data_IF_567604702107
#
_entry.id   IF_567604702107
#
_cell.length_a   1.000
_cell.length_b   1.000
_cell.length_c   1.000
_cell.angle_alpha   90.00
_cell.angle_beta   90.00
_cell.angle_gamma   90.00
#
_symmetry.space_group_name_H-M   'P 1'
#
loop_
_entity.id
_entity.type
_entity.pdbx_description
1 polymer ?
#
# COMPACT_ATOMS: atom_id res chain seq x y z
N UNK A 1 -0.12 6.05 14.28
CA UNK A 1 -1.40 6.73 15.20
C UNK A 1 -2.64 7.28 14.14
N UNK A 2 -3.46 6.94 14.14
CA UNK A 2 -4.76 6.78 13.20
C UNK A 2 -6.28 7.54 13.89
N UNK A 3 -6.31 7.64 14.74
CA UNK A 3 -7.65 8.32 15.38
C UNK A 3 -7.53 8.72 16.70
N UNK A 4 -8.33 10.07 16.73
CA UNK A 4 -8.38 10.55 17.96
C UNK A 4 -9.41 10.14 18.84
N UNK A 5 -9.28 9.44 19.22
CA UNK A 5 -10.48 9.04 20.53
C UNK A 5 -9.52 8.90 21.56
N UNK A 6 -9.71 9.21 22.65
CA UNK A 6 -9.20 9.44 24.07
C UNK A 6 -10.67 8.64 24.82
N UNK A 7 -9.75 7.81 25.65
CA UNK A 7 -10.42 6.97 26.34
C UNK A 7 -10.37 7.39 28.05
N UNK A 8 -11.32 7.03 28.83
CA UNK A 8 -10.78 7.36 30.38
C UNK A 8 -9.65 6.51 30.98
N UNK A 9 -9.42 5.22 30.64
CA UNK A 9 -8.61 4.25 30.80
C UNK A 9 -7.79 3.42 29.63
N UNK A 10 -6.68 3.94 29.73
CA UNK A 10 -5.98 3.16 28.67
C UNK A 10 -4.78 2.02 29.47
N UNK A 11 -5.05 0.85 28.61
CA UNK A 11 -3.89 0.08 29.28
C UNK A 11 -2.61 -0.83 28.61
N UNK A 12 -1.73 -0.57 28.51
CA UNK A 12 -0.83 -0.83 27.78
C UNK A 12 -0.36 -2.44 28.27
N UNK A 13 -0.49 -2.99 27.59
CA UNK A 13 -0.64 -4.79 27.97
C UNK A 13 0.90 -5.19 27.67
N UNK A 14 1.72 -5.06 26.53
CA UNK A 14 2.61 -5.39 25.96
C UNK A 14 3.47 -3.98 26.15
N UNK A 15 4.71 -4.24 26.35
CA UNK A 15 5.67 -3.14 26.63
C UNK A 15 6.73 -3.84 25.65
N UNK A 16 6.72 -4.53 25.30
CA UNK A 16 7.77 -5.00 24.07
C UNK A 16 7.14 -5.63 23.37
N UNK A 17 8.10 -5.35 22.07
CA UNK A 17 7.60 -5.75 20.24
C UNK A 17 8.96 -6.30 20.13
N UNK A 18 8.73 -7.04 19.07
CA UNK A 18 9.78 -7.94 18.29
C UNK A 18 10.54 -7.02 17.13
N UNK A 19 11.48 -6.88 17.27
CA UNK A 19 12.42 -6.19 16.74
C UNK A 19 13.50 -7.11 15.96
N UNK A 20 13.22 -7.20 14.39
CA UNK A 20 14.33 -8.00 13.80
C UNK A 20 16.10 -7.96 13.77
N UNK A 21 15.79 -6.86 14.12
CA UNK A 21 17.33 -6.03 14.02
C UNK A 21 18.16 -6.06 15.27
N UNK A 22 17.41 -6.22 16.23
CA UNK A 22 17.59 -6.69 18.13
C UNK A 22 17.65 -8.14 17.92
N UNK A 23 17.41 -9.28 16.81
CA UNK A 23 16.95 -10.08 17.33
C UNK A 23 16.53 -10.85 18.20
N UNK A 24 15.01 -10.33 18.78
CA UNK A 24 14.61 -10.31 19.48
C UNK A 24 13.53 -9.22 20.19
N UNK A 25 12.58 -9.97 21.15
CA UNK A 25 11.60 -8.60 21.50
C UNK A 25 12.51 -7.62 22.81
N UNK A 26 12.14 -6.30 22.12
CA UNK A 26 12.75 -5.11 22.41
C UNK A 26 11.67 -4.23 22.70
N UNK A 27 12.51 -3.73 23.68
CA UNK A 27 11.37 -2.40 24.45
C UNK A 27 10.55 -1.64 23.43
N UNK A 28 9.17 -0.99 24.16
CA UNK A 28 8.79 0.00 23.25
C UNK A 28 9.94 1.19 23.86
N UNK A 29 9.92 2.71 22.95
CA UNK A 29 10.19 3.15 23.25
C UNK A 29 9.75 4.31 24.28
N UNK A 30 10.19 5.00 25.26
CA UNK A 30 9.56 6.07 26.30
C UNK A 30 8.53 6.81 25.73
N UNK A 31 8.80 7.46 24.27
CA UNK A 31 7.78 8.41 23.74
C UNK A 31 6.70 7.59 23.43
N UNK A 32 6.52 5.96 22.75
CA UNK A 32 5.54 5.63 22.43
C UNK A 32 4.81 5.14 23.77
N UNK A 33 5.01 4.99 24.69
CA UNK A 33 4.33 4.58 26.02
C UNK A 33 4.00 5.68 26.51
N UNK A 34 4.64 6.72 26.47
CA UNK A 34 3.66 8.40 26.54
C UNK A 34 2.78 8.80 25.91
N UNK A 35 2.71 8.25 24.53
CA UNK A 35 2.06 8.86 23.42
C UNK A 35 0.70 7.77 23.76
N UNK A 36 1.01 6.28 23.86
CA UNK A 36 -0.57 5.58 24.54
C UNK A 36 -0.85 6.50 26.03
N UNK A 37 -0.29 6.65 26.70
CA UNK A 37 -0.86 6.64 27.91
C UNK A 37 -1.33 8.18 28.00
N UNK A 38 -0.77 8.95 26.93
CA UNK A 38 -1.51 10.36 26.80
C UNK A 38 -2.99 10.35 26.21
N UNK A 39 -3.38 8.82 25.72
CA UNK A 39 -4.54 9.04 25.31
C UNK A 39 -5.61 8.80 26.45
N UNK A 40 -4.88 8.83 27.32
CA UNK A 40 -5.94 8.55 29.01
C UNK A 40 -6.86 9.61 29.12
N UNK A 41 -8.13 9.57 29.61
CA UNK A 41 -8.91 10.88 29.97
C UNK A 41 -9.59 11.61 28.70
N UNK A 42 -10.77 11.73 28.76
CA UNK A 42 -11.62 12.35 27.84
C UNK A 42 -11.58 13.84 27.98
N UNK A 43 -11.16 14.74 27.35
CA UNK A 43 -11.36 16.18 27.74
C UNK A 43 -12.80 16.29 27.66
N UNK A 44 -13.05 17.44 29.19
CA UNK A 44 -14.68 17.94 29.37
C UNK A 44 -15.78 16.88 30.04
N UNK A 45 -15.18 15.40 29.86
CA UNK A 45 -16.19 14.19 30.24
C UNK A 45 -15.31 13.74 31.38
N UNK A 46 -14.37 13.27 31.67
CA UNK A 46 -13.21 12.57 32.72
C UNK A 46 -12.78 13.93 34.03
N UNK A 47 -13.18 13.38 35.18
CA UNK A 47 -12.27 14.44 36.30
C UNK A 47 -10.81 13.95 35.71
N UNK A 48 -10.42 12.94 35.49
CA UNK A 48 -8.36 12.14 35.52
C UNK A 48 -8.86 11.10 34.26
N UNK A 49 -7.82 11.04 33.95
CA UNK A 49 -7.32 9.81 32.94
C UNK A 49 -6.60 8.68 33.71
N UNK A 50 -6.58 7.47 33.56
CA UNK A 50 -5.91 6.37 34.09
C UNK A 50 -5.03 5.50 33.09
N UNK A 51 -3.89 5.63 32.95
CA UNK A 51 -3.14 4.59 32.25
C UNK A 51 -2.42 3.40 33.16
N UNK A 52 -2.57 2.50 32.61
CA UNK A 52 -2.08 1.08 33.07
C UNK A 52 -0.76 0.35 32.52
N UNK A 53 -0.36 0.16 33.07
CA UNK A 53 1.10 -0.67 32.55
C UNK A 53 1.18 -2.18 33.28
N UNK A 54 0.94 -3.27 32.23
CA UNK A 54 0.56 -4.52 33.14
C UNK A 54 2.30 -5.05 33.20
N UNK A 55 2.67 -5.64 34.43
CA UNK A 55 3.83 -6.42 34.81
C UNK A 55 3.55 -7.62 35.28
N UNK A 56 4.13 -8.07 35.23
CA UNK A 56 4.13 -9.85 35.35
C UNK A 56 4.65 -10.34 36.83
N UNK A 57 5.74 -9.58 37.05
CA UNK A 57 6.16 -9.96 39.29
C UNK A 57 6.28 -8.30 38.83
N UNK A 58 6.95 -8.35 40.30
CA UNK A 58 6.82 -7.09 41.55
C UNK A 58 8.43 -6.71 40.47
N UNK A 59 9.75 -7.18 40.21
CA UNK A 59 10.88 -6.91 39.44
C UNK A 59 10.59 -5.92 38.62
N UNK A 60 9.41 -6.77 37.75
CA UNK A 60 9.33 -5.91 36.40
C UNK A 60 7.95 -4.81 36.64
N UNK A 61 7.61 -4.76 37.82
CA UNK A 61 6.86 -3.48 38.16
C UNK A 61 7.62 -2.35 38.32
N UNK A 62 8.63 -2.95 38.85
CA UNK A 62 9.71 -1.65 39.34
C UNK A 62 10.23 -1.12 38.33
N UNK A 63 10.44 -2.15 37.61
CA UNK A 63 11.54 -1.92 36.20
C UNK A 63 10.65 -0.82 35.12
N UNK A 64 9.55 -1.18 35.29
CA UNK A 64 8.64 -0.43 34.40
C UNK A 64 8.66 0.91 34.84
N UNK A 65 8.20 1.17 36.04
CA UNK A 65 7.76 2.65 37.05
C UNK A 65 9.38 3.29 36.54
N UNK A 66 10.63 2.74 36.65
CA UNK A 66 11.80 3.67 36.07
C UNK A 66 12.40 3.51 34.80
N UNK A 67 11.82 3.27 33.85
CA UNK A 67 11.97 2.92 32.00
C UNK A 67 11.30 3.77 31.86
N UNK A 68 10.11 3.57 31.94
CA UNK A 68 8.85 4.72 31.48
C UNK A 68 7.74 5.87 32.42
N UNK A 69 7.45 5.85 33.72
CA UNK A 69 7.28 6.29 34.17
C UNK A 69 8.04 7.29 35.25
N UNK A 70 9.05 7.52 35.42
CA UNK A 70 9.95 8.29 35.58
C UNK A 70 10.72 8.89 34.66
N UNK A 71 11.33 8.62 34.01
CA UNK A 71 12.10 8.46 32.41
C UNK A 71 11.45 9.81 31.90
N UNK A 72 12.05 10.49 31.02
CA UNK A 72 12.01 11.40 30.28
C UNK A 72 12.36 10.40 29.04
N UNK A 73 11.71 10.96 28.10
CA UNK A 73 10.90 10.21 26.51
C UNK A 73 12.88 10.49 26.27
N UNK A 74 12.98 9.96 25.22
CA UNK A 74 14.53 9.66 24.25
C UNK A 74 14.77 11.18 23.67
N UNK A 75 15.89 11.48 23.95
CA UNK A 75 16.10 13.04 22.48
C UNK A 75 15.82 12.56 21.02
N UNK A 76 15.27 13.23 20.03
CA UNK A 76 14.97 12.89 18.69
C UNK A 76 16.59 12.65 18.14
N UNK A 77 16.47 12.08 17.61
CA UNK A 77 17.83 11.68 16.64
C UNK A 77 17.16 11.60 14.84
N UNK A 78 18.09 12.76 14.40
CA UNK A 78 17.99 12.26 13.16
C UNK A 78 18.54 10.79 12.12
N UNK A 79 17.72 10.85 11.28
CA UNK A 79 17.75 9.39 10.22
C UNK A 79 18.17 9.82 9.04
N UNK A 80 18.23 10.96 8.95
CA UNK A 80 19.07 11.39 7.58
C UNK A 80 20.09 10.36 6.82
N UNK A 81 20.85 10.16 7.49
CA UNK A 81 22.47 9.46 7.47
C UNK A 81 21.53 8.11 6.80
N UNK A 82 20.70 7.27 6.94
CA UNK A 82 20.07 6.29 6.17
C UNK A 82 20.30 6.32 4.69
N UNK A 83 21.16 5.32 3.86
CA UNK A 83 21.47 5.71 2.57
C UNK A 83 20.00 5.67 1.84
N UNK A 84 18.82 5.40 1.87
CA UNK A 84 17.57 5.11 0.89
C UNK A 84 17.85 7.10 0.65
N UNK A 85 17.36 7.54 2.36
CA UNK A 85 17.22 8.99 2.33
C UNK A 85 17.93 9.75 1.79
N UNK A 86 19.28 9.54 1.98
CA UNK A 86 20.25 10.30 1.53
C UNK A 86 20.25 10.33 -0.46
N UNK A 87 20.35 9.56 -0.63
CA UNK A 87 19.99 9.46 -1.98
C UNK A 87 18.99 9.72 -2.65
N UNK A 88 17.88 10.12 -2.39
CA UNK A 88 16.56 10.76 -2.95
C UNK A 88 17.01 12.24 -2.37
N UNK A 89 17.19 12.02 -1.39
CA UNK A 89 17.56 14.16 -1.15
C UNK A 89 18.86 14.34 -1.77
N UNK A 90 19.78 13.86 -2.42
CA UNK A 90 20.64 14.28 -2.84
C UNK A 90 20.23 14.67 -4.54
N UNK A 91 20.02 13.70 -5.13
CA UNK A 91 19.13 14.23 -6.29
C UNK A 91 18.00 14.76 -6.37
N UNK A 92 17.17 14.79 -5.20
CA UNK A 92 16.33 16.30 -5.27
C UNK A 92 16.86 17.56 -5.28
N UNK A 93 18.25 17.52 -4.53
CA UNK A 93 18.60 19.20 -4.39
C UNK A 93 18.77 19.59 -5.44
N UNK A 94 20.40 18.46 -6.06
CA UNK A 94 20.10 18.79 -7.86
C UNK A 94 19.60 19.09 -8.91
N UNK A 95 18.51 18.64 -8.46
CA UNK A 95 17.24 18.64 -9.38
C UNK A 95 16.29 19.69 -9.68
N UNK A 96 16.58 20.39 -8.35
CA UNK A 96 15.36 21.37 -8.02
C UNK A 96 16.86 23.00 -7.70
N UNK A 97 17.78 22.61 -8.06
CA UNK A 97 18.71 23.27 -8.27
C UNK A 97 19.38 24.06 -7.18
N UNK A 98 19.11 23.65 -6.04
CA UNK A 98 19.56 24.24 -4.69
C UNK A 98 21.07 24.18 -4.87
N UNK A 99 21.58 23.07 -5.39
CA UNK A 99 22.90 22.64 -5.74
C UNK A 99 23.26 22.11 -6.70
N UNK A 100 24.58 22.86 -7.15
CA UNK A 100 25.32 22.12 -8.26
C UNK A 100 26.67 21.58 -8.53
N UNK A 101 27.09 21.18 -7.28
CA UNK A 101 28.28 20.79 -6.66
C UNK A 101 28.62 19.84 -5.58
N UNK A 102 29.79 19.27 -5.37
CA UNK A 102 30.03 18.23 -4.03
C UNK A 102 29.82 19.51 -2.55
N UNK A 103 30.47 20.42 -2.99
CA UNK A 103 30.49 21.51 -2.17
C UNK A 103 29.11 22.18 -1.66
N UNK A 104 28.49 22.49 -2.50
CA UNK A 104 27.12 22.88 -2.51
C UNK A 104 26.42 21.76 -1.55
N UNK A 105 26.30 21.00 -2.23
CA UNK A 105 25.61 19.29 -1.74
C UNK A 105 25.88 19.54 -0.04
N UNK A 106 27.05 19.49 0.59
CA UNK A 106 27.66 19.54 2.17
C UNK A 106 26.91 20.61 2.33
N UNK A 107 27.11 21.82 1.95
CA UNK A 107 26.78 23.10 2.37
C UNK A 107 25.31 23.05 2.87
N UNK A 108 24.38 22.49 2.04
CA UNK A 108 22.67 22.17 2.39
C UNK A 108 22.85 20.88 3.50
N UNK A 109 23.39 20.48 3.25
CA UNK A 109 23.56 19.00 3.95
C UNK A 109 23.78 19.25 5.65
N UNK A 110 24.95 20.46 5.64
CA UNK A 110 25.10 21.01 7.12
C UNK A 110 24.12 21.86 7.77
N UNK A 111 23.72 22.26 6.83
CA UNK A 111 22.15 22.89 7.97
C UNK A 111 21.03 22.12 8.25
N UNK A 112 21.35 21.01 8.83
CA UNK A 112 20.24 19.32 8.49
C UNK A 112 20.58 19.41 10.15
N UNK A 113 19.65 18.60 10.57
CA UNK A 113 19.35 18.12 12.02
C UNK A 113 20.62 17.04 12.38
N UNK A 114 21.17 16.43 11.51
CA UNK A 114 22.08 15.24 11.37
C UNK A 114 23.06 16.03 11.43
N UNK A 115 23.91 16.81 10.74
CA UNK A 115 25.02 17.61 11.09
C UNK A 115 24.93 18.41 12.46
N UNK A 116 24.28 19.04 12.85
CA UNK A 116 23.96 19.51 14.56
C UNK A 116 24.35 18.60 15.04
N UNK A 117 23.99 17.47 15.03
CA UNK A 117 24.05 16.13 16.10
C UNK A 117 25.12 15.07 16.24
N UNK A 118 25.48 15.24 14.79
CA UNK A 118 27.08 14.26 14.80
C UNK A 118 28.22 15.33 14.88
N UNK A 119 29.25 15.23 15.24
CA UNK A 119 30.58 15.58 15.20
C UNK A 119 31.20 14.69 14.13
N UNK A 120 31.17 13.58 13.41
CA UNK A 120 31.71 13.15 12.10
C UNK A 120 31.54 13.28 11.01
N UNK A 121 31.79 14.97 10.64
CA UNK A 121 31.94 15.23 9.67
C UNK A 121 31.99 14.53 8.03
N UNK A 122 33.02 13.34 8.28
CA UNK A 122 33.61 12.86 7.51
C UNK A 122 32.74 12.04 7.13
N UNK A 123 32.34 11.43 7.83
CA UNK A 123 31.38 10.30 7.77
C UNK A 123 30.28 10.68 6.27
N UNK A 124 29.58 12.09 7.15
CA UNK A 124 28.87 12.93 6.03
C UNK A 124 29.60 12.77 4.61
N UNK A 125 30.55 13.15 4.61
CA UNK A 125 31.38 13.74 3.12
C UNK A 125 31.48 12.01 2.35
N UNK A 126 31.81 10.95 3.19
CA UNK A 126 31.65 9.95 2.31
C UNK A 126 30.59 9.33 2.02
N UNK A 127 29.57 9.46 2.76
CA UNK A 127 28.49 8.91 2.27
C UNK A 127 27.88 9.75 0.88
N UNK A 128 27.82 10.84 0.98
CA UNK A 128 27.27 12.05 0.25
C UNK A 128 28.31 11.64 -0.85
N UNK A 129 29.75 11.01 -1.27
CA UNK A 129 30.77 11.17 -2.17
C UNK A 129 29.89 9.75 -2.82
N UNK A 130 29.70 8.89 -2.18
CA UNK A 130 29.72 7.22 -2.38
C UNK A 130 28.07 7.61 -2.99
N UNK A 131 27.02 8.05 -2.70
CA UNK A 131 25.78 8.75 -3.54
C UNK A 131 25.14 9.59 -4.89
N UNK A 132 26.44 10.33 -4.58
CA UNK A 132 27.00 10.83 -6.14
C UNK A 132 27.34 10.24 -7.46
N UNK A 133 28.71 9.24 -6.75
CA UNK A 133 28.78 7.77 -7.63
C UNK A 133 27.69 7.35 -8.03
N UNK A 134 26.39 6.76 -6.73
CA UNK A 134 25.68 5.35 -7.20
C UNK A 134 24.80 6.07 -8.51
N UNK A 135 24.40 7.80 -7.84
CA UNK A 135 23.68 8.56 -8.99
C UNK A 135 23.79 9.01 -10.53
N UNK A 136 25.36 9.12 -10.18
CA UNK A 136 26.07 9.09 -11.60
C UNK A 136 26.41 7.94 -12.47
N UNK A 137 26.63 6.68 -11.77
CA UNK A 137 26.80 5.38 -12.53
C UNK A 137 25.56 4.86 -13.02
N UNK A 138 24.12 5.39 -12.45
CA UNK A 138 22.88 4.52 -12.90
C UNK A 138 22.23 6.08 -13.58
N UNK A 139 23.17 7.07 -13.99
CA UNK A 139 22.49 7.92 -14.84
C UNK A 139 21.32 9.16 -14.46
N UNK A 140 21.35 9.13 -13.20
CA UNK A 140 20.31 9.78 -12.83
C UNK A 140 20.65 11.64 -12.39
N UNK A 141 22.33 11.23 -12.32
CA UNK A 141 22.79 12.52 -12.47
C UNK A 141 24.23 12.57 -13.43
N UNK A 142 24.97 13.66 -13.75
CA UNK A 142 26.12 13.90 -14.61
C UNK A 142 26.97 14.69 -13.86
N UNK A 143 28.26 14.13 -13.45
CA UNK A 143 29.43 14.97 -13.16
C UNK A 143 30.47 15.45 -14.53
N UNK A 144 30.57 16.67 -14.12
CA UNK A 144 31.16 17.16 -15.06
C UNK A 144 32.92 17.30 -14.93
N UNK A 145 33.51 17.34 -15.82
CA UNK A 145 35.14 17.51 -15.68
C UNK A 145 35.42 18.32 -14.53
N UNK A 146 34.79 19.58 -14.59
CA UNK A 146 35.15 20.54 -13.66
C UNK A 146 34.70 20.47 -11.91
N UNK A 147 33.66 19.36 -12.03
CA UNK A 147 33.24 18.98 -10.75
C UNK A 147 31.57 19.60 -10.65
N UNK A 148 31.10 20.09 -11.82
CA UNK A 148 29.58 20.51 -11.88
C UNK A 148 28.66 19.21 -11.45
N UNK A 149 27.61 19.35 -10.82
CA UNK A 149 26.40 18.42 -10.66
C UNK A 149 25.59 18.96 -11.68
N UNK A 150 24.91 17.97 -12.53
CA UNK A 150 23.35 17.77 -12.94
C UNK A 150 22.71 17.28 -12.81
N UNK A 151 21.30 17.35 -12.70
CA UNK A 151 20.13 15.80 -13.02
C UNK A 151 20.03 15.82 -14.45
N UNK A 152 20.19 14.12 -14.74
CA UNK A 152 19.51 13.98 -16.02
C UNK A 152 18.32 13.92 -16.22
N UNK A 153 17.84 14.18 -17.38
CA UNK A 153 16.77 13.64 -17.56
C UNK A 153 15.47 12.80 -16.69
N UNK A 154 16.30 11.68 -16.81
CA UNK A 154 15.81 10.46 -16.30
C UNK A 154 15.78 10.94 -14.48
N UNK A 155 16.78 11.25 -13.57
CA UNK A 155 16.80 11.93 -12.63
C UNK A 155 16.10 12.61 -12.41
N UNK A 156 15.44 14.18 -13.08
CA UNK A 156 14.54 14.70 -12.83
C UNK A 156 13.19 14.01 -12.90
N UNK A 157 13.00 13.20 -13.74
CA UNK A 157 12.17 12.44 -13.51
C UNK A 157 11.73 11.28 -12.26
N UNK A 158 13.01 10.66 -11.89
CA UNK A 158 12.72 9.90 -11.20
C UNK A 158 12.71 10.50 -9.87
N UNK A 159 13.08 12.01 -9.54
CA UNK A 159 12.58 13.51 -8.43
C UNK A 159 11.03 13.44 -8.34
N UNK A 160 10.51 13.89 -9.91
CA UNK A 160 9.37 14.24 -9.61
C UNK A 160 8.27 13.01 -9.42
N UNK A 161 8.56 11.99 -9.65
CA UNK A 161 7.86 10.58 -9.18
C UNK A 161 7.98 10.27 -7.90
N UNK A 162 8.91 11.28 -6.91
CA UNK A 162 9.77 10.91 -5.20
C UNK A 162 9.40 9.72 -4.97
N UNK A 163 10.46 8.61 -6.50
CA UNK A 163 10.47 7.48 -6.40
C UNK A 163 12.33 7.51 -6.04
N UNK A 164 12.60 6.22 -5.05
CA UNK A 164 13.85 6.55 -4.67
C UNK A 164 14.71 5.65 -5.99
N UNK A 165 16.14 6.25 -5.93
CA UNK A 165 16.83 6.19 -7.14
C UNK A 165 17.12 4.89 -7.25
N UNK A 166 17.02 4.37 -6.02
CA UNK A 166 17.42 2.50 -6.17
C UNK A 166 16.31 1.61 -6.64
N UNK A 167 15.12 1.92 -6.25
CA UNK A 167 13.94 1.65 -7.04
C UNK A 167 13.62 2.11 -8.33
N UNK A 168 13.98 2.93 -8.79
CA UNK A 168 14.16 3.31 -10.34
C UNK A 168 15.32 2.64 -10.90
N UNK A 169 16.38 2.09 -10.23
CA UNK A 169 17.18 1.30 -10.72
C UNK A 169 16.67 0.04 -11.14
N UNK A 170 16.59 -0.36 -10.12
CA UNK A 170 15.67 -1.82 -10.08
C UNK A 170 14.88 -1.93 -11.22
N UNK A 171 13.83 -1.03 -11.03
CA UNK A 171 12.38 -1.39 -12.22
C UNK A 171 12.96 -0.87 -13.73
N UNK A 172 13.96 -0.01 -13.68
CA UNK A 172 14.75 0.07 -14.83
C UNK A 172 15.60 -1.00 -15.45
N UNK A 173 16.44 -1.47 -14.70
CA UNK A 173 16.68 -3.14 -14.88
C UNK A 173 15.77 -4.08 -15.27
N UNK A 174 14.64 -4.35 -14.68
CA UNK A 174 13.85 -5.58 -15.11
C UNK A 174 13.07 -4.78 -16.02
N UNK A 175 12.63 -3.82 -16.81
CA UNK A 175 12.06 -3.58 -17.80
C UNK A 175 13.19 -3.35 -19.24
N UNK A 176 14.18 -3.41 -18.91
CA UNK A 176 14.85 -3.47 -20.06
C UNK A 176 14.72 -4.98 -20.33
N UNK A 177 15.08 -5.86 -19.18
CA UNK A 177 15.30 -7.08 -19.76
C UNK A 177 13.95 -7.93 -20.47
N UNK A 178 12.76 -7.24 -19.71
CA UNK A 178 11.61 -7.58 -19.80
C UNK A 178 11.47 -7.19 -21.93
N UNK A 179 11.97 -5.70 -21.97
CA UNK A 179 11.92 -5.15 -23.25
C UNK A 179 12.52 -6.03 -24.18
N UNK A 180 13.63 -6.59 -24.09
CA UNK A 180 13.96 -7.98 -24.60
C UNK A 180 13.98 -9.19 -25.44
N UNK A 181 13.45 -10.21 -24.11
CA UNK A 181 12.16 -11.55 -24.05
C UNK A 181 10.64 -11.07 -24.09
N UNK A 182 10.17 -10.16 -24.23
CA UNK A 182 8.64 -10.19 -24.90
C UNK A 182 7.92 -9.71 -23.85
N UNK A 183 6.61 -9.81 -24.16
CA UNK A 183 5.43 -9.17 -22.82
C UNK A 183 5.27 -9.90 -21.61
N UNK A 184 5.84 -9.13 -20.86
CA UNK A 184 6.31 -9.48 -19.34
C UNK A 184 4.76 -9.91 -18.56
N UNK A 185 5.19 -10.87 -17.71
CA UNK A 185 3.79 -11.25 -17.21
C UNK A 185 3.14 -10.46 -16.22
N UNK A 186 2.18 -10.52 -15.48
CA UNK A 186 1.97 -10.04 -14.48
C UNK A 186 2.28 -9.87 -13.15
N UNK A 187 2.35 -11.35 -12.92
CA UNK A 187 3.46 -11.43 -11.95
C UNK A 187 4.61 -10.94 -11.48
N UNK A 188 5.20 -11.14 -12.95
CA UNK A 188 6.42 -10.55 -12.98
C UNK A 188 6.83 -8.78 -12.74
N UNK A 189 5.69 -8.49 -13.43
CA UNK A 189 5.49 -6.85 -12.75
C UNK A 189 5.64 -6.74 -11.51
N UNK A 190 4.22 -7.71 -10.98
CA UNK A 190 3.78 -7.36 -9.66
C UNK A 190 5.60 -7.78 -8.71
N UNK A 191 6.17 -8.48 -9.09
CA UNK A 191 7.10 -8.83 -7.92
C UNK A 191 8.43 -7.96 -8.77
N UNK A 192 8.89 -7.34 -9.65
CA UNK A 192 9.42 -6.28 -10.45
C UNK A 192 9.36 -5.13 -8.98
N UNK A 193 8.07 -4.43 -8.89
CA UNK A 193 7.64 -3.29 -8.02
C UNK A 193 7.73 -3.70 -6.45
N UNK A 194 7.29 -5.25 -6.05
CA UNK A 194 7.38 -5.73 -4.82
C UNK A 194 8.86 -5.63 -4.08
N UNK A 195 10.01 -5.69 -4.89
CA UNK A 195 11.46 -5.78 -4.43
C UNK A 195 12.07 -4.67 -4.51
N UNK A 196 10.92 -3.64 -4.64
CA UNK A 196 11.72 -1.91 -4.81
C UNK A 196 12.05 -1.82 -3.15
N UNK A 197 12.45 -0.88 -2.62
CA UNK A 197 12.88 -0.05 -1.59
C UNK A 197 11.43 0.88 -0.55
N UNK A 198 11.02 1.22 -1.83
CA UNK A 198 9.36 1.56 -1.44
C UNK A 198 8.28 0.89 -1.36
N UNK A 199 8.72 -0.52 -1.70
CA UNK A 199 7.57 -1.28 -1.62
C UNK A 199 7.69 -1.63 0.58
N UNK A 200 6.88 -2.04 1.23
CA UNK A 200 7.08 -2.63 2.66
C UNK A 200 6.09 -4.34 2.02
N UNK A 201 7.20 -5.45 2.05
CA UNK A 201 6.82 -6.61 1.91
C UNK A 201 5.99 -7.55 2.72
N UNK A 202 5.64 -8.64 2.74
CA UNK A 202 5.03 -9.49 3.26
C UNK A 202 6.03 -10.34 3.93
N UNK A 203 6.30 -10.13 5.08
CA UNK A 203 7.16 -11.77 5.68
C UNK A 203 6.67 -12.86 5.77
N UNK A 204 7.39 -13.70 5.22
CA UNK A 204 7.74 -15.20 5.49
C UNK A 204 7.56 -15.60 6.90
N UNK A 205 6.04 -16.57 6.70
CA UNK A 205 5.98 -17.52 7.77
C UNK A 205 6.44 -19.21 7.56
N UNK A 206 6.48 -20.04 8.93
CA UNK A 206 6.86 -20.98 8.74
C UNK A 206 6.31 -21.71 7.63
N UNK A 207 7.03 -22.52 6.77
CA UNK A 207 6.41 -23.60 5.47
C UNK A 207 6.50 -22.35 4.06
N UNK A 208 6.32 -21.10 4.98
CA UNK A 208 6.42 -19.79 3.02
C UNK A 208 7.70 -19.94 2.51
N UNK A 209 8.36 -20.15 2.96
CA UNK A 209 9.73 -20.34 2.45
C UNK A 209 9.80 -21.86 1.60
N UNK A 210 9.81 -22.94 1.72
CA UNK A 210 9.44 -23.62 0.99
C UNK A 210 8.31 -23.51 -0.08
N UNK A 211 7.34 -22.82 0.47
CA UNK A 211 6.16 -22.85 -0.77
C UNK A 211 6.90 -21.67 -1.80
N UNK A 212 7.19 -20.89 -1.47
CA UNK A 212 7.59 -19.65 -2.15
C UNK A 212 8.67 -20.10 -3.54
N UNK A 213 9.89 -20.97 -2.31
CA UNK A 213 10.97 -21.15 -3.20
C UNK A 213 10.53 -22.67 -4.70
N UNK A 214 9.31 -23.02 -4.14
CA UNK A 214 9.44 -24.02 -5.20
C UNK A 214 8.37 -22.90 -6.38
N UNK A 215 7.52 -22.14 -5.53
CA UNK A 215 6.68 -21.03 -6.55
C UNK A 215 7.78 -21.08 -8.06
N UNK A 216 9.13 -19.83 -7.36
CA UNK A 216 9.86 -19.34 -7.82
C UNK A 216 10.40 -20.38 -8.96
N UNK A 217 10.41 -21.35 -9.01
CA UNK A 217 11.12 -22.99 -9.55
C UNK A 217 10.14 -23.03 -10.89
N UNK A 218 9.13 -23.18 -10.58
CA UNK A 218 7.95 -23.44 -11.26
C UNK A 218 7.40 -22.40 -12.21
N UNK A 219 7.80 -21.05 -11.67
CA UNK A 219 7.17 -19.85 -12.49
C UNK A 219 8.54 -18.79 -12.75
N UNK A 220 9.55 -19.45 -13.06
CA UNK A 220 10.92 -18.97 -12.97
C UNK A 220 10.84 -17.98 -14.63
N UNK A 221 10.59 -18.53 -15.52
CA UNK A 221 10.08 -17.46 -16.36
C UNK A 221 9.37 -16.24 -16.56
N UNK A 222 8.52 -16.62 -15.43
CA UNK A 222 8.02 -15.09 -15.11
C UNK A 222 8.33 -13.81 -14.43
N UNK A 223 9.68 -13.97 -14.00
CA UNK A 223 10.64 -12.96 -13.56
C UNK A 223 11.57 -11.92 -14.20
N UNK A 224 11.48 -10.49 -13.43
CA UNK A 224 12.43 -10.23 -14.66
C UNK A 224 13.54 -9.17 -13.65
N UNK A 225 14.66 -9.51 -14.30
CA UNK A 225 15.83 -9.57 -13.45
C UNK A 225 16.42 -10.45 -13.00
N UNK A 226 17.41 -10.44 -11.84
CA UNK A 226 18.55 -11.13 -11.18
C UNK A 226 17.73 -11.87 -10.41
N UNK A 227 17.53 -12.88 -10.54
CA UNK A 227 17.48 -13.96 -9.81
C UNK A 227 18.08 -14.67 -8.60
N UNK A 228 18.39 -14.08 -7.28
CA UNK A 228 19.29 -14.55 -6.72
C UNK A 228 19.32 -15.92 -6.29
N UNK A 229 21.05 -16.37 -5.92
CA UNK A 229 20.64 -18.14 -5.67
C UNK A 229 19.96 -18.07 -4.23
N UNK A 230 19.54 -19.77 -3.58
CA UNK A 230 19.03 -19.85 -2.94
C UNK A 230 20.08 -19.86 -1.50
N UNK A 231 21.36 -19.43 -1.75
CA UNK A 231 22.41 -19.55 -0.75
C UNK A 231 22.66 -18.09 -0.57
N UNK A 232 22.39 -17.31 -0.86
CA UNK A 232 22.22 -15.85 -1.12
C UNK A 232 21.47 -15.24 0.19
N UNK A 233 22.05 -14.31 1.25
CA UNK A 233 21.18 -13.61 2.10
C UNK A 233 19.80 -12.83 1.30
N UNK A 234 20.04 -12.44 0.64
CA UNK A 234 18.82 -11.61 -0.31
C UNK A 234 18.17 -12.65 -1.08
N UNK A 235 17.69 -14.15 -0.64
CA UNK A 235 17.04 -14.87 -1.65
C UNK A 235 15.89 -14.69 -0.35
N UNK A 236 15.88 -14.91 0.42
CA UNK A 236 14.76 -14.68 1.43
C UNK A 236 14.09 -13.48 1.43
N UNK A 237 14.83 -12.16 1.19
CA UNK A 237 13.59 -11.22 1.22
C UNK A 237 13.27 -10.97 -0.73
N UNK A 238 13.91 -11.25 -1.36
CA UNK A 238 13.38 -11.78 -2.89
C UNK A 238 12.21 -12.58 -2.96
N UNK A 239 11.94 -13.68 -1.72
CA UNK A 239 10.66 -14.22 -1.52
C UNK A 239 9.41 -13.88 -0.82
N UNK A 240 9.83 -13.15 -0.09
CA UNK A 240 9.24 -12.01 0.61
C UNK A 240 8.21 -10.97 -0.53
N UNK A 241 9.06 -10.58 -1.13
CA UNK A 241 8.57 -9.78 -2.48
C UNK A 241 7.76 -10.68 -3.53
N UNK A 242 8.44 -12.00 -3.78
CA UNK A 242 7.56 -12.86 -4.38
C UNK A 242 6.15 -13.08 -3.44
N UNK A 243 6.24 -13.28 -2.31
CA UNK A 243 4.44 -13.85 -1.42
C UNK A 243 3.95 -12.20 -1.66
N UNK A 244 4.61 -11.29 -1.80
CA UNK A 244 3.83 -10.26 -1.79
C UNK A 244 2.80 -9.66 -3.03
N UNK A 245 3.83 -10.15 -4.34
CA UNK A 245 3.77 -10.18 -5.96
C UNK A 245 2.49 -10.79 -6.18
N UNK A 246 2.45 -12.29 -5.33
CA UNK A 246 1.74 -13.22 -5.56
C UNK A 246 0.05 -12.85 -4.81
N UNK A 247 -0.13 -12.24 -3.38
CA UNK A 247 -0.86 -11.50 -3.28
C UNK A 247 -1.45 -10.62 -3.83
N UNK A 248 -0.85 -9.60 -4.59
CA UNK A 248 -1.35 -9.05 -5.62
C UNK A 248 -1.80 -9.53 -6.96
N UNK A 249 -1.42 -10.39 -7.24
CA UNK A 249 -1.82 -11.20 -8.16
C UNK A 249 -3.65 -11.76 -7.77
N UNK A 250 -3.57 -12.79 -6.85
CA UNK A 250 -4.74 -12.79 -6.02
C UNK A 250 -5.59 -11.99 -6.00
N UNK A 251 -5.29 -10.81 -5.80
CA UNK A 251 -6.51 -9.82 -6.01
C UNK A 251 -6.62 -9.11 -7.72
N UNK A 252 -5.68 -9.22 -8.51
CA UNK A 252 -6.15 -9.01 -9.31
C UNK A 252 -6.63 -9.90 -10.36
N UNK A 253 -6.29 -11.23 -9.64
CA UNK A 253 -7.59 -12.55 -10.44
C UNK A 253 -8.85 -12.48 -9.73
N UNK A 254 -9.25 -11.83 -8.96
CA UNK A 254 -10.37 -11.61 -8.38
C UNK A 254 -11.01 -12.76 -7.20
N UNK A 255 -9.64 -13.00 -6.39
CA UNK A 255 -10.12 -13.91 -5.28
C UNK A 255 -10.64 -12.99 -4.13
N UNK A 256 -11.50 -13.29 -3.58
CA UNK A 256 -12.14 -12.93 -2.71
C UNK A 256 -11.48 -12.11 -1.51
N UNK A 257 -11.40 -10.35 -0.66
CA UNK A 257 -10.34 -10.02 -0.39
C UNK A 257 -10.48 -10.90 1.15
N UNK A 258 -11.84 -11.27 2.10
CA UNK A 258 -11.59 -12.45 2.80
C UNK A 258 -10.61 -13.86 2.66
N UNK A 259 -10.68 -14.21 1.79
CA UNK A 259 -9.74 -15.25 1.50
C UNK A 259 -8.24 -15.12 1.39
N UNK A 260 -8.01 -13.53 0.30
CA UNK A 260 -7.12 -13.00 0.54
C UNK A 260 -6.07 -12.78 2.16
N UNK A 261 -7.03 -12.21 2.95
CA UNK A 261 -6.69 -12.02 4.31
C UNK A 261 -6.25 -12.77 4.93
N UNK A 262 -7.21 -14.18 4.96
CA UNK A 262 -6.99 -15.54 5.61
C UNK A 262 -5.77 -16.29 5.20
N UNK A 263 -5.53 -16.30 3.78
CA UNK A 263 -4.60 -16.83 3.10
C UNK A 263 -3.15 -16.42 3.43
N UNK A 264 -2.94 -15.04 3.43
CA UNK A 264 -1.55 -14.38 3.61
C UNK A 264 -1.55 -13.71 5.09
N UNK A 265 -2.53 -14.19 5.83
CA UNK A 265 -3.04 -13.81 6.93
C UNK A 265 -2.46 -12.38 7.64
N UNK A 266 -3.16 -11.26 6.70
CA UNK A 266 -2.98 -9.50 6.36
C UNK A 266 -4.54 -9.23 6.91
N UNK A 267 -4.57 -8.01 6.74
CA UNK A 267 -5.17 -7.18 7.87
C UNK A 267 -6.40 -7.13 5.88
N UNK A 268 -7.33 -6.24 6.45
CA UNK A 268 -7.89 -5.77 4.75
C UNK A 268 -7.10 -4.59 4.73
N UNK A 269 -6.96 -3.79 5.74
CA UNK A 269 -5.92 -2.56 5.42
C UNK A 269 -4.81 -3.10 4.95
N UNK A 270 -3.97 -3.63 5.16
CA UNK A 270 -2.87 -4.14 4.37
C UNK A 270 -3.06 -4.19 3.43
N UNK A 271 -3.50 -5.24 2.52
CA UNK A 271 -4.57 -5.83 1.12
C UNK A 271 -4.28 -4.67 0.34
N UNK A 272 -5.19 -3.17 0.97
CA UNK A 272 -5.42 -2.25 0.07
C UNK A 272 -4.56 -1.20 0.31
N UNK A 273 -3.02 -1.01 1.47
CA UNK A 273 -1.70 -0.21 1.62
C UNK A 273 -0.78 -0.68 0.66
N UNK A 274 -0.89 -2.31 0.33
CA UNK A 274 -0.18 -2.54 -0.52
C UNK A 274 -0.43 -2.39 -2.68
N UNK A 275 -2.26 -2.66 -2.39
CA UNK A 275 -2.51 -2.37 -3.80
C UNK A 275 -1.90 -0.95 -4.45
N UNK A 276 -2.36 -0.20 -3.29
CA UNK A 276 -2.31 1.57 -3.36
C UNK A 276 -0.38 1.80 -3.88
N UNK A 277 0.39 1.06 -3.11
CA UNK A 277 1.76 1.71 -3.52
C UNK A 277 2.01 0.40 -4.39
N UNK A 278 1.75 -0.85 -4.87
CA UNK A 278 2.03 -0.95 -6.10
C UNK A 278 1.31 -0.36 -7.38
N UNK A 279 -0.08 0.14 -7.41
CA UNK A 279 -0.43 0.88 -8.48
C UNK A 279 0.57 2.49 -8.35
N UNK A 280 0.99 3.29 -7.61
CA UNK A 280 1.80 4.28 -7.42
C UNK A 280 3.35 3.88 -8.37
N UNK A 281 3.70 2.48 -7.87
CA UNK A 281 5.07 2.27 -8.65
C UNK A 281 5.07 1.23 -9.52
N UNK A 282 3.57 0.55 -10.29
CA UNK A 282 3.65 0.39 -11.83
C UNK A 282 3.14 1.55 -12.24
N UNK A 283 2.79 3.07 -11.89
CA UNK A 283 2.73 4.42 -12.47
C UNK A 283 4.00 4.54 -13.02
N UNK A 284 4.74 4.64 -12.32
CA UNK A 284 6.12 4.89 -12.15
C UNK A 284 7.21 4.05 -13.26
N UNK A 285 7.15 3.09 -13.24
CA UNK A 285 7.23 2.00 -13.77
C UNK A 285 6.81 2.40 -15.49
N UNK A 286 5.54 2.84 -15.59
CA UNK A 286 5.14 2.91 -17.09
C UNK A 286 5.71 4.37 -17.26
N UNK A 287 6.04 5.35 -16.68
CA UNK A 287 6.65 6.32 -16.70
C UNK A 287 7.94 6.53 -17.52
N UNK A 288 8.80 5.63 -16.93
CA UNK A 288 10.03 5.12 -16.75
C UNK A 288 9.96 4.46 -18.47
N UNK A 289 9.05 3.33 -18.64
CA UNK A 289 9.12 2.47 -19.96
C UNK A 289 8.97 3.85 -20.86
N UNK A 290 7.72 4.58 -20.86
CA UNK A 290 7.95 5.58 -21.52
C UNK A 290 8.63 6.47 -22.04
N UNK A 291 9.47 7.15 -21.39
CA UNK A 291 10.86 7.72 -21.57
C UNK A 291 11.75 7.17 -21.91
N UNK A 292 12.08 5.97 -21.02
CA UNK A 292 13.21 5.02 -21.90
C UNK A 292 13.23 4.56 -23.37
N UNK A 293 11.88 4.66 -23.92
CA UNK A 293 11.29 3.73 -25.15
C UNK A 293 11.01 2.33 -25.24
N UNK A 294 11.37 2.13 -23.79
CA UNK A 294 10.53 0.60 -24.20
C UNK A 294 9.36 0.27 -24.41
N UNK A 295 8.83 -1.07 -25.46
CA UNK A 295 7.59 -1.41 -25.55
C UNK A 295 6.91 -2.28 -25.05
N UNK A 296 6.94 -2.29 -23.23
CA UNK A 296 6.80 -2.87 -22.16
C UNK A 296 5.62 -2.28 -21.84
N UNK A 297 5.79 -0.69 -22.24
CA UNK A 297 4.54 0.00 -21.13
C UNK A 297 3.26 -0.27 -21.55
N UNK A 298 2.49 -1.21 -22.66
CA UNK A 298 0.93 -1.31 -22.02
C UNK A 298 1.27 -2.64 -21.58
N UNK A 299 2.05 -3.20 -21.17
CA UNK A 299 1.87 -4.54 -20.64
C UNK A 299 1.73 -3.67 -18.89
N UNK A 300 3.10 -2.91 -18.54
CA UNK A 300 3.07 -2.33 -17.33
C UNK A 300 1.79 -1.22 -16.75
N UNK A 301 0.83 -0.48 -17.83
CA UNK A 301 -0.41 -0.17 -17.97
C UNK A 301 -1.41 -0.84 -17.30
N UNK A 302 -1.55 -2.25 -18.28
CA UNK A 302 -2.54 -3.34 -17.72
C UNK A 302 -2.36 -3.89 -16.50
N UNK A 303 -1.05 -3.94 -16.12
CA UNK A 303 -1.07 -4.90 -14.83
C UNK A 303 -1.24 -3.65 -13.81
N UNK A 304 -0.79 -2.49 -13.89
CA UNK A 304 -1.40 -1.50 -12.83
C UNK A 304 -2.91 -1.45 -12.91
N UNK A 305 -3.71 -0.97 -14.29
CA UNK A 305 -5.22 -0.85 -13.69
C UNK A 305 -5.84 -2.16 -13.64
N UNK A 306 -5.39 -3.38 -13.71
CA UNK A 306 -5.97 -5.16 -13.26
C UNK A 306 -5.50 -4.95 -11.50
N UNK A 307 -3.89 -4.40 -11.02
CA UNK A 307 -3.99 -3.94 -9.51
C UNK A 307 -5.07 -2.71 -8.81
N UNK A 308 -5.08 -1.82 -9.56
CA UNK A 308 -5.93 -0.93 -8.88
C UNK A 308 -7.55 -1.03 -9.01
N UNK A 309 -8.02 -1.76 -9.83
CA UNK A 309 -9.26 -2.21 -9.62
C UNK A 309 -9.43 -3.81 -8.96
N UNK A 310 -8.56 -4.82 -8.44
CA UNK A 310 -8.54 -5.79 -8.33
C UNK A 310 -9.62 -6.53 -9.35
N UNK A 311 -9.53 -6.61 -10.95
CA UNK A 311 -9.91 -7.20 -11.34
C UNK A 311 -8.96 -8.34 -12.87
N UNK A 312 -9.33 -9.34 -13.38
CA UNK A 312 -9.16 -9.26 -14.60
C UNK A 312 -8.76 -8.73 -15.58
N UNK A 313 -7.86 -9.19 -16.53
CA UNK A 313 -7.95 -8.25 -17.90
C UNK A 313 -9.54 -7.70 -18.88
N UNK A 314 -10.16 -8.58 -18.81
CA UNK A 314 -11.62 -7.97 -19.38
C UNK A 314 -12.02 -7.42 -18.75
N UNK A 315 -11.90 -7.18 -17.46
CA UNK A 315 -13.17 -6.03 -16.73
C UNK A 315 -11.99 -5.01 -16.85
N UNK A 316 -11.27 -4.80 -17.48
CA UNK A 316 -10.19 -3.45 -17.05
C UNK A 316 -11.15 -2.49 -17.64
N UNK A 317 -11.80 -2.30 -18.69
CA UNK A 317 -12.49 -1.11 -19.27
C UNK A 317 -13.91 -0.54 -17.86
N UNK A 318 -14.34 -1.42 -17.79
CA UNK A 318 -15.72 -1.54 -17.04
C UNK A 318 -15.06 -0.83 -15.26
N UNK A 319 -14.34 -1.90 -14.98
CA UNK A 319 -13.70 -1.41 -13.52
C UNK A 319 -13.30 0.35 -13.54
N UNK A 320 -12.95 0.61 -14.23
CA UNK A 320 -12.72 2.49 -14.56
C UNK A 320 -13.37 3.14 -14.55
N UNK A 321 -15.04 2.65 -14.75
CA UNK A 321 -16.19 3.66 -14.77
C UNK A 321 -16.20 3.48 -13.20
N UNK A 322 -16.55 5.16 -12.95
CA UNK A 322 -17.09 5.49 -11.18
C UNK A 322 -18.01 5.14 -10.58
N UNK A 323 -17.93 3.94 -9.39
CA UNK A 323 -18.77 3.24 -8.96
C UNK A 323 -18.92 2.03 -9.60
N UNK A 324 -17.98 1.74 -10.34
CA UNK A 324 -18.01 0.11 -10.64
C UNK A 324 -16.85 -0.54 -10.13
N UNK A 325 -16.90 -1.05 -8.94
CA UNK A 325 -16.16 -1.64 -8.40
C UNK A 325 -15.77 -3.33 -8.88
N UNK A 326 -14.74 -3.81 -8.52
CA UNK A 326 -14.62 -5.50 -8.88
C UNK A 326 -16.07 -6.16 -9.00
N UNK A 327 -16.49 -6.36 -8.20
CA UNK A 327 -17.67 -7.03 -8.00
C UNK A 327 -18.85 -6.74 -8.75
N UNK A 328 -18.90 -5.06 -9.08
CA UNK A 328 -19.72 -4.93 -9.85
C UNK A 328 -19.43 -5.32 -11.46
N UNK A 329 -18.35 -4.90 -11.73
CA UNK A 329 -17.72 -5.21 -13.10
C UNK A 329 -17.96 -6.75 -13.23
N UNK A 330 -17.42 -7.54 -12.64
CA UNK A 330 -17.74 -9.08 -13.05
C UNK A 330 -19.13 -9.67 -13.18
N UNK A 331 -20.50 -8.59 -12.41
CA UNK A 331 -21.58 -9.09 -12.68
C UNK A 331 -22.12 -8.43 -13.50
N UNK A 332 -21.71 -6.85 -14.00
CA UNK A 332 -21.95 -6.36 -15.55
C UNK A 332 -21.35 -7.46 -16.71
N UNK A 333 -20.31 -7.52 -16.82
CA UNK A 333 -19.80 -8.95 -17.93
C UNK A 333 -20.45 -9.75 -17.66
N UNK A 334 -21.03 -10.88 -16.83
CA UNK A 334 -21.41 -12.02 -16.89
C UNK A 334 -23.15 -11.74 -17.42
N UNK A 335 -23.56 -10.26 -17.25
CA UNK A 335 -24.95 -10.29 -18.40
C UNK A 335 -24.14 -9.51 -19.27
N UNK A 336 -23.24 -9.97 -20.08
CA UNK A 336 -23.23 -9.86 -21.40
C UNK A 336 -22.95 -8.28 -22.11
N UNK A 337 -22.48 -7.38 -20.62
CA UNK A 337 -21.72 -5.92 -20.73
C UNK A 337 -20.85 -5.98 -20.47
N UNK A 338 -19.52 -6.14 -22.01
CA UNK A 338 -17.97 -6.76 -21.38
C UNK A 338 -17.07 -5.10 -21.15
N UNK A 339 -18.37 -4.23 -22.00
CA UNK A 339 -17.06 -2.32 -21.87
C UNK A 339 -18.18 -1.58 -21.60
N UNK A 340 -17.01 -0.22 -21.79
CA UNK A 340 -17.77 1.04 -21.66
C UNK A 340 -18.63 1.36 -22.52
N UNK A 341 -18.63 0.98 -23.98
CA UNK A 341 -19.46 1.07 -24.95
C UNK A 341 -21.13 0.59 -24.59
N UNK A 342 -20.58 -0.84 -24.03
CA UNK A 342 -21.90 -1.71 -23.94
C UNK A 342 -22.80 -1.14 -22.65
N UNK A 343 -21.98 -0.46 -21.59
CA UNK A 343 -22.56 0.06 -20.57
C UNK A 343 -23.06 1.11 -20.77
N UNK A 344 -22.61 2.20 -21.76
CA UNK A 344 -23.23 3.58 -22.33
C UNK A 344 -24.71 3.14 -22.87
N UNK A 345 -24.56 2.25 -23.70
CA UNK A 345 -25.98 2.12 -25.05
C UNK A 345 -26.56 0.32 -24.13
N UNK A 346 -26.31 -0.14 -22.59
CA UNK A 346 -27.66 -1.19 -22.28
C UNK A 346 -28.90 -0.80 -21.93
N UNK A 347 -29.18 -1.70 -21.90
CA UNK A 347 -31.08 -1.79 -21.03
C UNK A 347 -31.00 -1.75 -19.82
N UNK A 348 -31.65 -0.68 -19.47
CA UNK A 348 -31.88 -0.29 -17.75
C UNK A 348 -31.96 -1.75 -17.44
N UNK A 349 -32.97 -2.21 -17.75
CA UNK A 349 -33.47 -3.48 -17.00
C UNK A 349 -32.13 -4.57 -16.56
N UNK A 350 -31.41 -5.02 -17.68
CA UNK A 350 -30.35 -5.55 -17.46
C UNK A 350 -29.13 -4.69 -16.70
N UNK A 351 -29.18 -3.89 -16.75
CA UNK A 351 -28.06 -3.15 -15.34
C UNK A 351 -28.67 -2.94 -14.32
N UNK A 352 -29.98 -2.98 -14.19
CA UNK A 352 -30.58 -2.80 -13.13
C UNK A 352 -30.57 -4.53 -12.02
N UNK A 353 -30.93 -5.06 -13.33
CA UNK A 353 -30.45 -6.76 -12.85
C UNK A 353 -29.22 -7.33 -12.28
N UNK A 354 -28.13 -6.77 -13.20
CA UNK A 354 -26.55 -7.37 -12.58
C UNK A 354 -26.57 -6.65 -11.47
N UNK A 355 -27.23 -5.50 -11.22
CA UNK A 355 -26.45 -4.61 -10.12
C UNK A 355 -27.76 -4.93 -8.62
N UNK A 356 -28.08 -6.27 -8.77
CA UNK A 356 -28.85 -7.00 -7.72
C UNK A 356 -30.47 -5.86 -7.44
N UNK A 357 -30.89 -5.12 -8.72
CA UNK A 357 -31.86 -3.72 -8.12
C UNK A 357 -31.48 -3.12 -7.41
N UNK A 358 -30.40 -2.36 -7.30
CA UNK A 358 -30.20 -1.48 -6.71
C UNK A 358 -29.97 -0.07 -7.56
N UNK A 359 -31.76 0.56 -7.36
CA UNK A 359 -31.99 1.61 -8.65
C UNK A 359 -30.81 3.27 -8.87
N UNK A 360 -30.52 3.45 -7.27
CA UNK A 360 -29.63 4.78 -6.85
C UNK A 360 -27.94 3.80 -7.83
N UNK A 361 -27.43 2.96 -7.53
CA UNK A 361 -26.36 2.76 -8.12
C UNK A 361 -26.16 2.59 -8.93
N UNK A 362 -27.60 1.68 -9.81
CA UNK A 362 -27.49 1.38 -11.54
C UNK A 362 -27.45 3.25 -12.26
N UNK A 363 -28.36 4.03 -11.62
CA UNK A 363 -28.47 5.34 -12.25
C UNK A 363 -27.51 6.04 -12.13
N UNK A 364 -26.07 5.79 -11.10
CA UNK A 364 -25.26 6.88 -10.63
C UNK A 364 -24.16 5.75 -11.69
N UNK A 365 -24.44 4.77 -11.61
CA UNK A 365 -23.10 3.79 -12.79
C UNK A 365 -23.65 4.54 -14.24
N UNK A 366 -24.89 4.41 -14.66
CA UNK A 366 -25.27 4.98 -16.17
C UNK A 366 -25.19 6.64 -16.23
N UNK A 367 -25.52 7.26 -15.39
CA UNK A 367 -24.52 8.67 -15.35
C UNK A 367 -23.20 8.85 -15.35
N UNK A 368 -22.70 7.94 -14.89
CA UNK A 368 -20.84 8.20 -14.48
C UNK A 368 -20.73 7.73 -16.22
N UNK A 369 -20.97 6.64 -17.20
CA UNK A 369 -20.74 5.74 -18.22
C UNK A 369 -20.82 7.38 -19.17
N UNK A 370 -22.31 7.94 -18.81
CA UNK A 370 -22.75 8.79 -20.09
C UNK A 370 -23.69 8.20 -20.63
N UNK A 371 -24.35 7.27 -20.09
CA UNK A 371 -26.02 6.72 -20.07
C UNK A 371 -27.07 8.04 -20.98
N UNK A 372 -27.72 7.67 -22.02
CA UNK A 372 -28.28 8.69 -22.69
C UNK A 372 -29.48 9.08 -21.42
N UNK A 373 -29.99 8.18 -20.99
CA UNK A 373 -31.12 7.97 -20.42
C UNK A 373 -30.89 7.46 -18.86
N UNK A 374 -30.34 7.79 -18.02
CA UNK A 374 -30.14 7.09 -16.68
C UNK A 374 -31.41 6.46 -15.95
N UNK A 375 -31.93 7.27 -15.65
CA UNK A 375 -33.01 7.42 -14.54
C UNK A 375 -33.19 6.26 -14.74
N UNK A 376 -33.78 5.42 -13.19
CA UNK A 376 -34.18 4.31 -12.76
C UNK A 376 -35.76 4.16 -12.88
N UNK A 377 -36.41 5.32 -12.66
CA UNK A 377 -37.83 5.48 -12.57
C UNK A 377 -38.80 4.42 -13.31
N UNK A 378 -39.65 3.50 -12.42
CA UNK A 378 -40.56 2.45 -13.28
C UNK A 378 -40.00 1.58 -14.39
N UNK A 379 -38.47 1.13 -13.89
CA UNK A 379 -37.88 0.15 -14.56
C UNK A 379 -37.96 -0.98 -13.15
N UNK A 380 -38.19 -2.00 -13.87
CA UNK A 380 -37.87 -3.68 -13.26
C UNK A 380 -36.79 -3.94 -13.81
N UNK A 381 -35.73 -4.84 -12.64
CA UNK A 381 -34.73 -5.33 -12.75
C UNK A 381 -35.52 -6.82 -14.11
N UNK A 382 -34.29 -6.65 -14.90
CA UNK A 382 -34.38 -8.30 -15.67
C UNK A 382 -33.82 -9.49 -14.72
N UNK A 383 -34.92 -10.53 -14.80
CA UNK A 383 -34.75 -11.67 -13.63
C UNK A 383 -33.64 -12.63 -14.28
N UNK A 384 -33.16 -12.98 -15.46
CA UNK A 384 -32.31 -13.51 -16.14
C UNK A 384 -30.63 -12.87 -15.93
N UNK A 385 -30.51 -11.48 -15.73
CA UNK A 385 -30.06 -10.92 -15.85
C UNK A 385 -28.85 -10.93 -14.34
N UNK A 386 -30.14 -11.30 -13.30
CA UNK A 386 -29.47 -11.28 -11.74
C UNK A 386 -28.54 -12.29 -11.96
N UNK A 387 -27.52 -12.28 -10.61
CA UNK A 387 -26.60 -12.94 -10.99
C UNK A 387 -27.10 -14.29 -9.72
N UNK A 388 -26.25 -14.90 -9.58
CA UNK A 388 -26.73 -16.65 -9.11
C UNK A 388 -26.55 -16.55 -7.88
N UNK A 389 -27.39 -16.41 -6.73
CA UNK A 389 -26.49 -16.41 -5.28
C UNK A 389 -25.79 -16.86 -4.12
N UNK A 390 -25.20 -18.10 -5.26
CA UNK A 390 -24.23 -19.42 -4.94
C UNK A 390 -22.87 -19.21 -4.40
N UNK A 391 -22.85 -17.91 -4.02
CA UNK A 391 -21.35 -16.83 -3.46
C UNK A 391 -21.43 -16.35 -1.91
N UNK A 392 -22.52 -15.72 -1.92
CA UNK A 392 -22.72 -14.79 -0.38
C UNK A 392 -23.37 -15.44 0.44
N UNK A 393 -22.43 -16.28 1.21
CA UNK A 393 -22.01 -16.71 2.29
C UNK A 393 -22.72 -15.61 3.63
N UNK A 394 -23.38 -15.10 3.77
CA UNK A 394 -24.29 -14.60 5.19
C UNK A 394 -24.21 -13.78 5.95
N UNK A 395 -24.68 -12.23 5.59
CA UNK A 395 -25.19 -11.77 6.65
C UNK A 395 -27.28 -11.79 7.00
N UNK A 396 -27.03 -13.24 7.65
CA UNK A 396 -27.89 -14.01 7.83
C UNK A 396 -28.20 -13.43 9.52
N UNK A 397 -29.50 -12.52 9.87
CA UNK A 397 -29.88 -12.56 11.13
C UNK A 397 -29.76 -13.92 12.20
N UNK A 398 -29.44 -13.96 13.29
CA UNK A 398 -29.23 -14.79 14.09
C UNK A 398 -29.98 -14.42 15.17
N UNK A 399 -31.42 -14.53 14.64
CA UNK A 399 -32.55 -14.44 15.85
C UNK A 399 -32.07 -15.41 16.79
N UNK A 400 -31.35 -14.95 18.03
CA UNK A 400 -31.87 -16.16 19.29
C UNK A 400 -33.60 -15.47 19.74
N UNK A 401 -34.13 -16.98 20.07
CA UNK A 401 -35.40 -17.28 20.82
C UNK A 401 -34.74 -16.87 22.24
N UNK A 402 -34.79 -16.12 22.79
CA UNK A 402 -35.22 -16.40 24.53
C UNK A 402 -36.17 -15.70 24.81
N UNK A 403 -37.27 -15.94 25.59
CA UNK A 403 -38.20 -16.27 26.30
C UNK A 403 -37.50 -15.14 27.63
N UNK A 404 -38.31 -14.15 27.59
CA UNK A 404 -38.52 -13.23 28.88
C UNK A 404 -38.92 -11.61 28.66
N UNK A 405 -40.63 -11.69 29.61
CA UNK A 405 -41.29 -11.06 29.79
C UNK A 405 -40.80 -10.03 29.98
N UNK A 406 -41.43 -8.62 29.70
CA UNK A 406 -42.23 -7.54 29.98
C UNK A 406 -42.46 -6.09 29.27
N UNK A 407 -42.99 -5.89 29.84
CA UNK A 407 -44.02 -4.55 29.43
C UNK A 407 -43.55 -3.06 28.75
N UNK A 408 -43.72 -2.40 27.57
CA UNK A 408 -44.49 -1.24 27.81
C UNK A 408 -44.29 -0.25 26.54
N UNK A 409 -45.53 0.59 26.92
CA UNK A 409 -45.44 1.17 25.40
C UNK A 409 -44.53 2.12 25.19
N UNK A 410 -44.36 2.55 24.34
CA UNK A 410 -44.34 3.78 23.63
C UNK A 410 -44.22 4.02 21.71
N UNK A 411 -44.74 4.87 21.01
CA UNK A 411 -44.58 4.99 19.38
C UNK A 411 -43.38 6.22 19.48
N UNK A 412 -42.82 5.92 17.72
CA UNK A 412 -41.91 6.94 17.13
C UNK A 412 -41.18 6.14 15.68
N UNK A 413 -41.53 6.76 14.83
CA UNK A 413 -40.51 7.28 13.55
C UNK A 413 -39.75 5.99 13.38
N UNK A 414 -39.96 5.68 12.35
CA UNK A 414 -38.91 4.81 10.83
C UNK A 414 -37.84 5.90 11.13
N UNK A 415 -36.77 5.41 10.83
CA UNK A 415 -35.16 6.26 11.14
C UNK A 415 -34.91 5.43 10.10
N UNK A 416 -34.21 5.98 8.75
CA UNK A 416 -33.55 4.94 7.56
C UNK A 416 -32.24 4.60 8.39
N UNK A 417 -31.78 3.43 8.30
CA UNK A 417 -30.42 3.10 8.20
C UNK A 417 -29.59 3.68 7.48
N UNK A 418 -28.61 4.56 6.87
CA UNK A 418 -27.93 4.99 6.91
C UNK A 418 -26.65 3.95 6.21
N UNK A 419 -26.71 2.62 5.34
CA UNK A 419 -24.99 2.09 5.50
C UNK A 419 -24.01 3.34 5.10
N UNK A 420 -22.99 2.89 5.94
CA UNK A 420 -22.20 3.47 5.92
C UNK A 420 -21.06 3.02 4.79
N UNK A 421 -21.14 2.86 3.57
CA UNK A 421 -20.16 2.26 3.10
C UNK A 421 -19.93 3.61 1.59
N UNK A 422 -20.01 4.63 2.36
CA UNK A 422 -19.74 5.76 1.51
C UNK A 422 -18.86 6.96 1.91
N UNK A 423 -17.56 6.73 3.08
CA UNK A 423 -16.62 7.49 3.45
C UNK A 423 -15.29 7.55 2.96
N UNK A 424 -15.21 7.61 1.17
CA UNK A 424 -14.01 7.64 1.02
C UNK A 424 -14.28 9.59 0.48
N UNK A 425 -13.54 10.21 1.16
CA UNK A 425 -13.24 11.59 1.00
C UNK A 425 -12.73 11.99 2.16
N UNK A 426 -11.62 12.11 3.07
CA UNK A 426 -11.19 13.20 3.81
C UNK A 426 -9.88 12.89 4.00
#
# INVERSE_FOLDING_TARGET
AGVNTPARRVVVRDWRRYDGTAGGMAPLSVLEVHQMMGRAGRPGLDPYGEALLIASSHDELDELFERYVWADPEPVRSKLAAEPALRTHILATVASGFANSRAGLLEFLERTLHATQNADRRELERVTDDMIEYLDVNGFLDVEPDGTLTATSLGHTVSRLYLDPMSAAEIIEGLRDADADGRPTVLGLYHLVARTPDMYELYLRSGDEEEYTMLAHEREEAFLGHVPSEFDPAFEDWLSALKTARMLEDWASEVEEDEITERYGVGPGDVRGKVETARWLLGTAESLAGELGFGVAPAVREARVRVEHGVEEELTDLAGVRGVGRKRARRLYNAGIEDRADLRDAEKSVVLGALRGRQRTAETVLENVGHRDPSMEGIDPDEDAQPDDAGDGGDGERGSVGEGSTSATDGGVAADDEDQSSLGDF
#
